data_IF_643813902964
#
_entry.id   IF_643813902964
#
_cell.length_a   1.000
_cell.length_b   1.000
_cell.length_c   1.000
_cell.angle_alpha   90.00
_cell.angle_beta   90.00
_cell.angle_gamma   90.00
#
_symmetry.space_group_name_H-M   'P 1'
#
loop_
_entity.id
_entity.type
_entity.pdbx_description
1 polymer ?
#
# COMPACT_ATOMS: atom_id res chain seq x y z
N UNK A 1 5.32 3.44 17.41
CA UNK A 1 4.28 3.41 16.66
C UNK A 1 2.94 3.01 17.61
N UNK A 2 1.87 3.70 18.00
CA UNK A 2 0.68 3.58 19.13
C UNK A 2 0.34 2.45 18.67
N UNK A 3 0.42 1.45 19.46
CA UNK A 3 -0.66 0.13 19.78
C UNK A 3 -1.89 0.32 20.18
N UNK A 4 -2.34 -0.23 18.85
CA UNK A 4 -4.55 -0.14 18.85
C UNK A 4 -4.82 -0.76 19.62
N UNK A 5 -5.17 -0.61 20.97
CA UNK A 5 -5.58 -0.89 22.65
C UNK A 5 -7.36 -1.24 22.00
N UNK A 6 -7.03 -2.58 22.52
CA UNK A 6 -8.62 -3.25 22.43
C UNK A 6 -9.29 -2.61 23.19
N UNK A 7 -10.41 -2.00 23.06
CA UNK A 7 -11.11 -1.38 23.84
C UNK A 7 -12.09 -2.30 25.21
N UNK A 8 -11.30 -2.01 25.95
CA UNK A 8 -12.05 -2.74 27.32
C UNK A 8 -13.90 -2.77 27.28
N UNK A 9 -14.22 -3.56 27.25
CA UNK A 9 -15.56 -3.50 27.20
C UNK A 9 -16.53 -3.54 28.80
N UNK A 10 -16.71 -1.90 28.61
CA UNK A 10 -17.49 -1.22 29.74
C UNK A 10 -19.18 -1.84 30.02
N UNK A 11 -19.50 -2.32 31.00
CA UNK A 11 -20.96 -2.59 31.51
C UNK A 11 -22.10 -3.73 30.68
N UNK A 12 -21.51 -4.48 31.27
CA UNK A 12 -23.25 -5.82 30.95
C UNK A 12 -24.42 -4.99 31.70
N UNK A 13 -25.10 -4.10 31.67
CA UNK A 13 -25.98 -3.00 32.75
C UNK A 13 -27.12 -3.06 31.40
N UNK A 14 -27.77 -4.07 31.14
CA UNK A 14 -28.90 -3.59 30.79
C UNK A 14 -29.98 -2.10 30.65
N UNK A 15 -29.54 -1.43 29.69
CA UNK A 15 -30.49 0.03 29.54
C UNK A 15 -30.27 -0.07 28.07
N UNK A 16 -31.86 -0.19 27.36
CA UNK A 16 -32.69 -0.07 26.06
C UNK A 16 -31.78 1.20 25.24
N UNK A 17 -30.57 0.68 25.36
CA UNK A 17 -29.63 2.01 24.22
C UNK A 17 -30.42 2.70 23.41
N UNK A 18 -31.58 4.02 23.57
CA UNK A 18 -31.82 4.65 22.61
C UNK A 18 -31.43 4.61 21.50
N UNK A 19 -32.04 4.20 20.29
CA UNK A 19 -31.17 4.37 18.57
C UNK A 19 -31.08 5.74 18.68
N UNK A 20 -31.24 6.87 19.28
CA UNK A 20 -30.79 8.07 19.39
C UNK A 20 -29.18 8.09 20.27
N UNK A 21 -28.81 7.76 21.00
CA UNK A 21 -27.84 7.70 22.11
C UNK A 21 -26.97 7.07 20.98
N UNK A 22 -27.19 5.64 20.26
CA UNK A 22 -26.24 4.81 19.92
C UNK A 22 -25.83 5.76 18.33
N UNK A 23 -26.93 6.51 17.61
CA UNK A 23 -26.52 7.46 16.45
C UNK A 23 -25.68 8.68 17.08
N UNK A 24 -25.50 9.23 18.42
CA UNK A 24 -25.24 10.44 18.98
C UNK A 24 -23.32 9.88 18.80
N UNK A 25 -23.35 8.46 18.78
CA UNK A 25 -22.22 7.86 19.44
C UNK A 25 -21.65 7.58 18.47
N UNK A 26 -22.40 7.45 17.11
CA UNK A 26 -21.38 6.87 15.93
C UNK A 26 -21.12 8.10 15.53
N UNK A 27 -21.98 9.52 15.45
CA UNK A 27 -21.71 11.01 14.82
C UNK A 27 -20.40 11.30 15.49
N UNK A 28 -20.29 11.07 16.96
CA UNK A 28 -19.32 11.41 17.62
C UNK A 28 -17.91 10.88 17.21
N UNK A 29 -18.19 9.34 17.11
CA UNK A 29 -16.88 8.49 16.70
C UNK A 29 -16.79 9.17 14.88
N UNK A 30 -17.41 9.41 13.75
CA UNK A 30 -17.04 9.68 13.57
C UNK A 30 -16.57 11.18 13.00
N UNK A 31 -16.60 12.47 13.63
CA UNK A 31 -16.46 13.27 13.71
C UNK A 31 -14.97 13.99 14.05
N UNK A 32 -14.69 12.86 15.15
CA UNK A 32 -13.03 12.49 15.48
C UNK A 32 -12.36 12.06 14.63
N UNK A 33 -13.06 11.01 13.64
CA UNK A 33 -12.06 10.17 12.55
C UNK A 33 -12.04 11.56 11.21
N UNK A 34 -13.23 12.46 11.04
CA UNK A 34 -13.09 13.24 9.84
C UNK A 34 -12.17 14.67 10.25
N UNK A 35 -11.76 14.66 11.88
CA UNK A 35 -11.29 15.96 12.32
C UNK A 35 -9.31 15.24 12.21
N UNK A 36 -9.64 14.27 12.08
CA UNK A 36 -8.34 13.61 11.96
C UNK A 36 -7.44 13.47 10.76
N UNK A 37 -8.57 13.61 9.80
CA UNK A 37 -8.36 13.14 8.41
C UNK A 37 -8.05 14.89 7.76
N UNK A 38 -8.98 15.45 8.47
CA UNK A 38 -9.04 17.06 7.94
C UNK A 38 -7.33 17.38 8.27
N UNK A 39 -6.82 17.27 9.83
CA UNK A 39 -5.23 17.78 9.92
C UNK A 39 -4.22 16.97 9.75
N UNK A 40 -4.93 15.71 8.97
CA UNK A 40 -3.68 15.29 8.07
C UNK A 40 -2.66 16.16 6.93
N UNK A 41 -1.35 16.34 7.43
CA UNK A 41 -0.70 16.84 6.33
C UNK A 41 -0.95 16.49 5.12
N UNK A 42 -0.99 17.29 4.15
CA UNK A 42 -0.58 17.19 2.42
C UNK A 42 0.50 17.80 1.65
N UNK A 43 0.74 17.41 0.86
CA UNK A 43 1.60 17.76 0.12
C UNK A 43 0.65 18.27 -1.22
N UNK A 44 1.83 19.62 -2.03
CA UNK A 44 1.07 20.01 -3.36
C UNK A 44 0.93 18.66 -4.19
N UNK A 45 0.27 18.61 -5.48
CA UNK A 45 0.20 17.80 -6.57
C UNK A 45 1.58 17.38 -7.29
N UNK A 46 1.71 18.75 -7.49
CA UNK A 46 3.05 18.80 -8.10
C UNK A 46 4.30 18.80 -7.43
N UNK A 47 4.35 18.99 -6.64
CA UNK A 47 5.52 18.38 -5.99
C UNK A 47 5.87 16.49 -5.38
N UNK A 48 4.68 15.83 -5.26
CA UNK A 48 4.18 14.65 -5.13
C UNK A 48 4.34 14.00 -6.90
N UNK A 49 3.69 14.51 -7.82
CA UNK A 49 4.12 14.30 -8.98
C UNK A 49 5.50 14.34 -9.61
N UNK A 50 6.67 15.30 -9.58
CA UNK A 50 7.39 15.21 -9.55
C UNK A 50 8.47 14.13 -8.73
N UNK A 51 8.39 14.02 -7.92
CA UNK A 51 8.84 12.68 -6.95
C UNK A 51 8.62 11.14 -7.81
N UNK A 52 7.29 11.01 -7.82
CA UNK A 52 6.87 9.95 -8.23
C UNK A 52 7.66 9.91 -9.78
N UNK A 53 8.03 11.00 -11.15
CA UNK A 53 8.37 10.57 -11.77
C UNK A 53 9.94 11.20 -11.84
N UNK A 54 10.83 11.15 -10.67
CA UNK A 54 12.17 11.30 -10.37
C UNK A 54 12.11 9.55 -9.83
N UNK A 55 11.62 8.95 -8.86
CA UNK A 55 11.62 7.75 -8.80
C UNK A 55 11.70 6.62 -9.88
N UNK A 56 10.41 6.89 -10.97
CA UNK A 56 10.19 6.12 -11.85
C UNK A 56 11.72 6.66 -13.11
N UNK A 57 12.20 7.42 -12.85
CA UNK A 57 13.84 7.89 -13.64
C UNK A 57 14.58 7.23 -13.12
N UNK A 58 14.91 6.77 -11.93
CA UNK A 58 16.01 6.38 -11.03
C UNK A 58 16.17 5.41 -11.18
N UNK A 59 14.77 4.58 -10.76
CA UNK A 59 14.89 3.09 -10.51
C UNK A 59 14.51 1.86 -11.70
N UNK A 60 15.55 1.37 -12.61
CA UNK A 60 15.34 0.55 -13.41
C UNK A 60 14.27 -0.36 -13.33
N UNK A 61 13.63 -0.59 -14.18
CA UNK A 61 12.65 -1.41 -14.67
C UNK A 61 12.82 -2.70 -15.79
N UNK A 62 13.06 -3.76 -15.47
CA UNK A 62 13.05 -4.71 -16.87
C UNK A 62 12.06 -5.46 -17.34
N UNK A 63 10.69 -4.73 -16.79
CA UNK A 63 9.85 -5.10 -17.82
C UNK A 63 9.54 -3.85 -18.58
N UNK A 64 10.00 -2.94 -18.50
CA UNK A 64 9.93 -1.73 -19.60
C UNK A 64 11.36 -1.46 -20.21
N UNK A 65 11.44 -2.25 -21.16
CA UNK A 65 12.46 -2.26 -21.98
C UNK A 65 12.78 -1.40 -23.40
N UNK A 66 11.79 -0.67 -23.04
CA UNK A 66 11.68 0.73 -24.45
C UNK A 66 12.34 1.73 -23.30
N UNK A 67 12.43 1.97 -22.40
CA UNK A 67 13.37 2.87 -21.57
C UNK A 67 14.65 2.61 -21.12
N UNK A 68 14.79 1.14 -20.57
CA UNK A 68 15.52 0.57 -19.62
C UNK A 68 16.55 -0.36 -20.31
N UNK A 69 16.12 -0.61 -21.80
CA UNK A 69 16.98 -1.61 -22.64
C UNK A 69 16.44 -2.89 -22.25
N UNK A 70 16.76 -3.99 -23.02
CA UNK A 70 16.86 -5.30 -22.53
C UNK A 70 17.63 -5.67 -21.16
N UNK A 71 17.40 -7.02 -20.59
CA UNK A 71 18.05 -7.65 -19.51
C UNK A 71 18.93 -8.64 -20.61
N UNK A 72 20.00 -8.07 -20.04
CA UNK A 72 21.40 -8.94 -20.31
C UNK A 72 20.63 -10.56 -20.11
N UNK A 73 20.64 -11.86 -21.11
CA UNK A 73 20.93 -13.04 -20.79
C UNK A 73 21.56 -13.76 -19.65
N UNK A 74 22.22 -13.15 -18.71
CA UNK A 74 23.55 -13.18 -17.86
C UNK A 74 22.85 -12.70 -16.60
N UNK A 75 22.07 -11.79 -16.73
CA UNK A 75 21.32 -11.37 -15.74
C UNK A 75 20.19 -11.53 -15.23
N UNK A 76 19.90 -12.18 -16.22
CA UNK A 76 17.75 -12.86 -16.10
C UNK A 76 17.87 -14.34 -15.61
N UNK A 77 17.43 -14.26 -14.41
CA UNK A 77 17.69 -15.55 -13.93
C UNK A 77 16.25 -16.75 -14.41
N UNK A 78 16.06 -16.29 -15.39
CA UNK A 78 14.77 -17.10 -15.91
C UNK A 78 15.13 -17.49 -17.46
N UNK A 79 16.64 -16.72 -17.86
CA UNK A 79 16.87 -17.02 -19.23
C UNK A 79 17.43 -18.39 -19.46
N UNK A 80 17.32 -19.44 -20.25
CA UNK A 80 17.54 -20.74 -20.27
C UNK A 80 18.43 -20.66 -20.56
N UNK A 81 19.31 -21.40 -19.82
CA UNK A 81 21.04 -21.80 -19.64
C UNK A 81 21.20 -22.71 -20.72
N UNK A 82 22.04 -22.36 -21.31
CA UNK A 82 22.82 -22.89 -22.82
C UNK A 82 23.28 -24.10 -22.72
N UNK A 83 22.14 -24.98 -22.69
CA UNK A 83 22.36 -26.55 -22.41
C UNK A 83 23.08 -26.67 -23.75
N UNK A 84 24.28 -26.64 -23.59
CA UNK A 84 25.27 -27.21 -24.77
C UNK A 84 25.08 -28.61 -24.87
N UNK A 85 24.82 -29.13 -25.95
CA UNK A 85 24.00 -30.61 -26.09
C UNK A 85 25.06 -31.52 -25.08
N UNK A 86 24.06 -32.37 -24.76
CA UNK A 86 24.51 -33.51 -24.34
C UNK A 86 22.84 -34.37 -24.25
N UNK A 87 22.51 -35.61 -25.45
CA UNK A 87 21.61 -36.66 -25.08
C UNK A 87 20.87 -36.14 -26.58
N UNK A 88 21.34 -36.57 -27.46
CA UNK A 88 20.25 -37.26 -29.00
C UNK A 88 19.17 -38.63 -27.68
N UNK A 89 17.81 -38.36 -28.06
CA UNK A 89 17.09 -39.83 -27.69
C UNK A 89 16.94 -39.96 -29.36
N UNK A 90 17.00 -41.17 -29.69
CA UNK A 90 16.85 -41.81 -30.85
C UNK A 90 14.88 -42.15 -29.88
#
# INVERSE_FOLDING_TARGET
MPTYELRSGGDVRNKKQSVADLKYRRLTELNVRLKEDLDRPRVKVSEASLSLINYCNNTRDFMVPSVWGQVDKREDPYAPQQQGGCCTVM
#
